data_IF_215476443933
#
_entry.id   IF_215476443933
#
_cell.length_a   1.000
_cell.length_b   1.000
_cell.length_c   1.000
_cell.angle_alpha   90.00
_cell.angle_beta   90.00
_cell.angle_gamma   90.00
#
_symmetry.space_group_name_H-M   'P 1'
#
loop_
_entity.id
_entity.type
_entity.pdbx_description
1 polymer ?
#
# COMPACT_ATOMS: atom_id res chain seq x y z
N UNK A 1 -3.38 35.40 6.05
CA UNK A 1 -3.76 33.97 7.18
C UNK A 1 -4.30 33.01 7.18
N UNK A 2 -3.93 31.74 7.39
CA UNK A 2 -3.59 30.08 7.28
C UNK A 2 -4.97 29.58 7.80
N UNK A 3 -6.16 29.75 6.47
CA UNK A 3 -7.51 29.02 7.03
C UNK A 3 -7.50 27.26 6.34
N UNK A 4 -7.07 26.76 7.61
CA UNK A 4 -7.47 25.33 7.95
C UNK A 4 -8.36 24.86 7.54
N UNK A 5 -9.45 25.46 8.34
CA UNK A 5 -11.03 25.33 8.11
C UNK A 5 -11.65 25.04 6.69
N UNK A 6 -11.06 25.49 5.76
CA UNK A 6 -11.58 25.58 4.33
C UNK A 6 -11.36 24.16 3.79
N UNK A 7 -10.28 23.53 4.12
CA UNK A 7 -10.00 22.26 3.59
C UNK A 7 -10.93 20.92 4.32
N UNK A 8 -11.37 21.60 5.54
CA UNK A 8 -12.40 20.48 6.66
C UNK A 8 -13.68 20.89 5.65
N UNK A 9 -14.08 21.90 4.63
CA UNK A 9 -15.57 22.39 4.25
C UNK A 9 -15.85 21.66 3.41
N UNK A 10 -15.47 20.28 2.51
CA UNK A 10 -15.74 19.74 1.94
C UNK A 10 -15.10 18.11 2.19
N UNK A 11 -15.75 16.94 2.56
CA UNK A 11 -15.41 15.75 3.25
C UNK A 11 -15.11 15.01 2.31
N UNK A 12 -15.32 15.44 0.83
CA UNK A 12 -14.98 14.36 -0.22
C UNK A 12 -13.37 14.94 -0.36
N UNK A 13 -12.30 14.37 -0.09
CA UNK A 13 -10.69 14.53 -0.80
C UNK A 13 -10.48 13.61 -2.15
N UNK A 14 -10.62 14.56 -3.07
CA UNK A 14 -10.17 13.63 -4.43
C UNK A 14 -8.70 12.96 -3.96
N UNK A 15 -8.37 11.82 -4.25
CA UNK A 15 -7.36 10.94 -4.35
C UNK A 15 -7.00 10.49 -5.86
N UNK A 16 -5.20 10.59 -6.22
CA UNK A 16 -4.85 9.87 -7.56
C UNK A 16 -4.27 9.00 -6.61
N UNK A 17 -4.67 7.42 -7.19
CA UNK A 17 -4.37 6.31 -6.65
C UNK A 17 -3.23 6.03 -8.25
N UNK A 18 -1.91 5.37 -7.42
CA UNK A 18 -1.45 5.27 -8.44
C UNK A 18 -0.66 3.63 -7.92
N UNK A 19 -0.63 2.72 -9.01
CA UNK A 19 0.30 1.15 -8.51
C UNK A 19 1.83 1.43 -9.11
N UNK A 20 2.15 1.66 -8.70
CA UNK A 20 4.11 1.38 -9.06
C UNK A 20 4.15 -0.73 -9.39
N UNK A 21 3.86 -1.49 -8.34
CA UNK A 21 3.64 -2.80 -8.60
C UNK A 21 2.91 -3.15 -7.85
N UNK A 22 2.84 -5.06 -7.75
CA UNK A 22 1.85 -5.58 -7.03
C UNK A 22 1.89 -5.03 -5.37
N UNK A 23 3.00 -4.12 -4.98
CA UNK A 23 3.40 -4.32 -3.33
C UNK A 23 3.03 -2.80 -2.84
N UNK A 24 3.23 -1.74 -3.90
CA UNK A 24 3.28 -0.46 -3.71
C UNK A 24 2.19 0.38 -4.45
N UNK A 25 1.42 0.50 -3.25
CA UNK A 25 0.27 1.54 -3.70
C UNK A 25 0.86 2.79 -3.06
N UNK A 26 0.56 4.26 -4.34
CA UNK A 26 0.40 5.49 -3.94
C UNK A 26 -0.72 6.15 -4.10
N UNK A 27 -0.78 6.62 -3.00
CA UNK A 27 -1.82 7.71 -2.76
C UNK A 27 -1.57 9.04 -2.74
N UNK A 28 -1.98 10.02 -3.87
CA UNK A 28 -1.80 11.61 -4.08
C UNK A 28 -2.66 12.64 -3.82
N UNK A 29 -2.36 13.32 -2.38
CA UNK A 29 -3.26 13.70 -2.14
C UNK A 29 -3.19 15.24 -2.06
N UNK A 30 -3.87 16.18 -3.26
CA UNK A 30 -3.54 17.76 -2.99
C UNK A 30 -4.17 18.27 -2.10
N UNK A 31 -3.82 19.10 -1.67
CA UNK A 31 -3.68 20.31 -0.44
C UNK A 31 -3.65 21.44 -1.32
N UNK A 32 -3.77 22.79 -0.98
CA UNK A 32 -3.60 24.02 -0.84
C UNK A 32 -2.58 24.61 -1.21
N UNK A 33 -2.65 25.45 -2.66
CA UNK A 33 -1.36 25.74 -3.31
C UNK A 33 -0.87 24.72 -3.99
N UNK A 34 -1.17 24.04 -4.57
CA UNK A 34 -0.40 22.97 -5.78
C UNK A 34 0.37 22.55 -4.85
N UNK A 35 0.53 21.94 -3.43
CA UNK A 35 1.05 21.22 -2.47
C UNK A 35 0.37 19.79 -2.36
N UNK A 36 0.64 18.83 -1.74
CA UNK A 36 0.45 17.73 -2.02
C UNK A 36 1.31 16.87 -0.53
N UNK A 37 0.37 15.95 -0.34
CA UNK A 37 0.21 14.96 0.68
C UNK A 37 1.09 13.20 -0.26
N UNK A 38 1.66 12.49 -0.09
CA UNK A 38 1.99 11.12 -1.22
C UNK A 38 1.83 10.14 0.18
N UNK A 39 0.83 9.42 0.19
CA UNK A 39 0.85 8.45 1.24
C UNK A 39 1.44 7.36 0.06
N UNK A 40 2.46 6.53 0.79
CA UNK A 40 2.72 4.85 0.01
C UNK A 40 2.46 3.93 1.14
N UNK A 41 1.75 3.16 0.63
CA UNK A 41 1.58 1.49 0.92
C UNK A 41 2.84 0.75 0.40
N UNK A 42 3.56 -0.32 1.27
CA UNK A 42 4.80 -0.79 0.95
C UNK A 42 3.88 -2.18 1.17
N UNK A 43 4.26 -3.48 1.08
CA UNK A 43 4.29 -4.89 1.58
C UNK A 43 5.90 -5.43 1.09
N UNK A 44 6.63 -5.62 1.79
CA UNK A 44 7.91 -6.54 1.42
C UNK A 44 7.15 -7.80 2.03
N UNK A 45 7.50 -9.07 1.34
CA UNK A 45 6.95 -10.21 1.32
C UNK A 45 8.49 -10.81 2.20
N UNK A 46 8.42 -11.34 3.77
CA UNK A 46 9.38 -11.70 4.36
C UNK A 46 9.00 -13.67 4.10
N UNK A 47 7.65 -14.10 3.97
CA UNK A 47 8.05 -15.33 3.53
C UNK A 47 6.61 -15.63 2.74
N UNK A 48 6.04 -16.51 2.53
CA UNK A 48 4.97 -17.06 1.88
C UNK A 48 3.66 -16.54 3.20
N UNK A 49 3.85 -16.39 3.73
CA UNK A 49 2.87 -16.00 5.24
C UNK A 49 3.31 -14.98 5.96
N UNK A 50 3.85 -14.29 5.97
CA UNK A 50 4.54 -13.25 6.67
C UNK A 50 5.18 -11.98 5.46
N UNK A 51 4.30 -10.81 6.17
CA UNK A 51 4.71 -9.69 5.17
C UNK A 51 4.71 -8.85 6.41
N UNK A 52 5.57 -7.48 5.65
CA UNK A 52 6.09 -6.14 6.73
C UNK A 52 5.16 -5.43 5.63
N UNK A 53 4.13 -4.53 6.68
CA UNK A 53 3.35 -3.56 5.80
C UNK A 53 3.75 -1.96 6.73
N UNK A 54 4.23 -0.93 5.66
CA UNK A 54 4.53 0.10 5.65
C UNK A 54 3.51 0.90 5.01
N UNK A 55 3.90 2.28 6.07
CA UNK A 55 3.34 3.35 5.44
C UNK A 55 3.78 4.52 5.42
N UNK A 56 4.42 4.90 4.36
CA UNK A 56 5.28 6.40 4.27
C UNK A 56 4.33 7.57 3.72
N UNK A 57 4.46 8.55 4.91
CA UNK A 57 3.73 9.91 4.29
C UNK A 57 4.79 10.84 4.11
N UNK A 58 4.99 11.53 2.61
CA UNK A 58 5.55 12.56 2.33
C UNK A 58 4.45 13.60 2.44
N UNK A 59 5.80 14.96 2.46
CA UNK A 59 4.75 16.03 2.17
C UNK A 59 5.69 17.11 1.79
N UNK A 60 5.46 18.17 0.64
CA UNK A 60 5.84 19.46 0.60
C UNK A 60 5.21 20.62 1.12
N UNK A 61 4.62 20.75 2.14
CA UNK A 61 3.73 21.70 2.99
C UNK A 61 4.75 22.28 3.88
N UNK A 62 5.30 23.56 3.75
CA UNK A 62 6.07 24.33 4.78
C UNK A 62 5.49 24.37 5.92
N UNK A 63 5.00 23.70 6.58
CA UNK A 63 4.64 23.57 8.29
C UNK A 63 5.60 23.35 8.84
N UNK A 64 5.62 23.43 10.05
CA UNK A 64 6.87 23.25 11.16
C UNK A 64 6.70 21.72 10.86
N UNK A 65 8.25 21.17 10.92
CA UNK A 65 8.51 19.89 10.35
C UNK A 65 8.08 18.81 11.86
N UNK A 66 8.37 19.27 12.98
CA UNK A 66 8.17 18.25 14.03
C UNK A 66 6.80 17.89 13.93
N UNK A 67 5.25 18.62 14.23
CA UNK A 67 4.23 19.05 14.30
C UNK A 67 3.63 18.33 12.90
N UNK A 68 4.07 18.41 11.90
CA UNK A 68 3.74 17.39 10.93
C UNK A 68 4.21 16.20 11.19
N UNK A 69 5.48 15.41 11.72
CA UNK A 69 5.63 14.26 11.87
C UNK A 69 5.18 13.90 12.75
N UNK A 70 4.31 14.28 13.90
CA UNK A 70 3.34 13.79 14.88
C UNK A 70 2.51 13.88 14.41
N UNK A 71 1.41 14.51 13.46
CA UNK A 71 0.21 14.53 12.75
C UNK A 71 0.28 13.20 11.36
N UNK A 72 0.95 13.36 10.77
CA UNK A 72 1.38 11.69 10.02
C UNK A 72 1.83 10.31 10.67
N UNK A 73 2.66 10.44 11.67
CA UNK A 73 2.87 9.57 12.69
C UNK A 73 1.46 8.79 13.14
N UNK A 74 0.88 9.70 13.66
CA UNK A 74 -1.07 9.55 14.14
C UNK A 74 -1.87 9.06 12.74
N UNK A 75 -1.78 9.84 11.85
CA UNK A 75 -2.23 9.58 10.50
C UNK A 75 -1.83 8.12 10.08
N UNK A 76 -0.70 7.67 10.27
CA UNK A 76 -0.25 6.20 9.88
C UNK A 76 -0.73 4.87 10.92
N UNK A 77 -0.37 5.35 12.20
CA UNK A 77 -0.90 4.84 13.09
C UNK A 77 -2.50 4.67 12.82
N UNK A 78 -3.64 5.25 12.58
CA UNK A 78 -4.82 5.43 12.71
C UNK A 78 -5.00 4.57 11.65
N UNK A 79 -4.74 5.00 9.85
CA UNK A 79 -4.92 3.81 9.07
C UNK A 79 -4.60 2.36 8.62
N UNK A 80 -3.34 2.13 9.65
CA UNK A 80 -2.88 0.67 9.83
C UNK A 80 -4.04 0.31 10.70
N UNK A 81 -4.16 0.95 12.12
CA UNK A 81 -5.08 0.27 12.98
C UNK A 81 -6.94 -0.09 12.68
N UNK A 82 -7.11 0.53 11.37
CA UNK A 82 -8.48 0.68 10.89
C UNK A 82 -8.49 -0.44 9.69
N UNK A 83 -7.18 -0.91 8.84
CA UNK A 83 -6.85 -1.47 7.81
C UNK A 83 -6.60 -2.92 8.19
N UNK A 84 -5.66 -3.15 9.36
CA UNK A 84 -5.24 -4.54 9.59
C UNK A 84 -6.35 -5.66 10.16
N UNK A 85 -7.40 -4.94 11.01
CA UNK A 85 -8.46 -6.15 10.84
C UNK A 85 -9.03 -6.74 9.08
N UNK A 86 -9.12 -5.77 8.53
CA UNK A 86 -9.46 -6.10 6.98
C UNK A 86 -8.68 -7.08 6.32
N UNK A 87 -7.12 -6.49 6.24
CA UNK A 87 -5.72 -7.10 5.86
C UNK A 87 -6.30 -8.17 6.46
N UNK A 88 -5.59 -8.45 8.01
CA UNK A 88 -6.27 -10.09 8.17
C UNK A 88 -7.26 -10.90 7.56
N UNK A 89 -8.58 -10.46 7.88
CA UNK A 89 -9.56 -11.50 6.96
C UNK A 89 -9.13 -11.44 5.58
N UNK A 90 -8.96 -10.82 4.64
CA UNK A 90 -8.50 -11.07 3.38
C UNK A 90 -7.42 -12.11 3.20
N UNK A 91 -6.22 -11.96 3.91
CA UNK A 91 -5.22 -12.89 3.74
C UNK A 91 -6.28 -14.29 4.03
N UNK A 92 -6.84 -14.91 5.49
CA UNK A 92 -7.23 -15.73 5.61
C UNK A 92 -8.30 -16.08 4.08
N UNK A 93 -9.15 -15.23 3.77
CA UNK A 93 -10.13 -15.33 2.78
C UNK A 93 -9.37 -15.81 1.29
N UNK A 94 -8.40 -15.38 1.28
CA UNK A 94 -7.03 -15.53 -0.11
C UNK A 94 -6.58 -16.97 0.08
N UNK A 95 -5.89 -17.33 1.20
CA UNK A 95 -5.58 -18.47 1.82
C UNK A 95 -6.48 -19.88 0.82
N UNK A 96 -7.46 -19.56 1.83
CA UNK A 96 -8.63 -20.39 1.33
C UNK A 96 -9.21 -20.76 -0.29
N UNK A 97 -9.69 -19.56 -0.38
CA UNK A 97 -9.85 -19.23 -2.11
C UNK A 97 -8.50 -19.99 -3.26
N UNK A 98 -7.26 -19.84 -2.65
CA UNK A 98 -6.19 -20.44 -3.14
C UNK A 98 -6.14 -21.66 -3.15
N UNK A 99 -6.27 -22.29 -2.37
CA UNK A 99 -6.53 -23.95 -1.55
C UNK A 99 -7.42 -24.51 -2.25
N UNK A 100 -8.64 -23.50 -2.65
CA UNK A 100 -9.93 -23.89 -3.53
C UNK A 100 -9.72 -24.15 -4.97
N UNK A 101 -8.88 -23.19 -5.54
CA UNK A 101 -8.72 -23.01 -6.76
C UNK A 101 -9.86 -22.21 -7.39
N UNK A 102 -10.62 -21.12 -6.41
CA UNK A 102 -12.02 -20.88 -6.90
C UNK A 102 -11.62 -19.31 -6.76
N UNK A 103 -10.54 -18.97 -7.69
CA UNK A 103 -10.42 -17.19 -8.14
C UNK A 103 -11.30 -16.81 -8.29
N UNK A 104 -12.37 -15.30 -8.06
CA UNK A 104 -13.29 -14.70 -9.12
C UNK A 104 -12.97 -13.59 -9.88
N UNK A 105 -13.93 -14.72 -11.02
CA UNK A 105 -14.03 -14.14 -12.04
C UNK A 105 -14.53 -12.51 -12.42
N UNK A 106 -14.15 -11.72 -11.67
CA UNK A 106 -14.24 -10.13 -11.86
C UNK A 106 -13.57 -9.69 -12.54
N UNK A 107 -13.85 -9.09 -13.59
CA UNK A 107 -12.73 -8.39 -14.80
C UNK A 107 -11.23 -7.56 -14.30
N UNK A 108 -11.62 -6.71 -13.27
CA UNK A 108 -10.73 -6.05 -12.12
C UNK A 108 -9.37 -6.89 -11.65
N UNK A 109 -10.22 -8.07 -11.66
CA UNK A 109 -9.06 -9.37 -10.70
C UNK A 109 -8.45 -9.70 -11.82
N UNK A 110 -9.13 -10.11 -12.78
CA UNK A 110 -8.67 -10.58 -14.32
C UNK A 110 -7.46 -9.41 -14.61
N UNK A 111 -7.79 -8.24 -14.63
CA UNK A 111 -6.48 -7.04 -15.11
C UNK A 111 -5.63 -7.05 -13.87
N UNK A 112 -6.22 -6.86 -12.28
CA UNK A 112 -4.86 -6.89 -11.39
C UNK A 112 -4.27 -7.94 -11.29
N UNK A 113 -4.53 -8.92 -11.38
CA UNK A 113 -3.94 -10.34 -11.86
C UNK A 113 -3.11 -10.75 -12.96
N UNK A 114 -3.22 -10.09 -13.94
CA UNK A 114 -2.47 -9.55 -15.16
C UNK A 114 -1.42 -9.10 -14.60
N UNK A 115 -1.53 -7.72 -14.20
CA UNK A 115 -0.66 -6.36 -13.43
C UNK A 115 0.24 -7.42 -12.49
N UNK A 116 0.00 -8.20 -11.81
CA UNK A 116 0.73 -9.49 -10.57
C UNK A 116 1.43 -9.97 -11.46
N UNK A 117 0.99 -10.52 -12.72
CA UNK A 117 2.19 -11.49 -13.62
C UNK A 117 3.40 -10.64 -14.48
N UNK A 118 2.77 -9.43 -14.44
CA UNK A 118 3.93 -8.51 -15.10
C UNK A 118 5.06 -8.57 -14.30
N UNK A 119 4.33 -7.60 -13.20
CA UNK A 119 5.41 -6.72 -12.05
C UNK A 119 5.45 -7.45 -11.03
N UNK A 120 5.05 -8.41 -10.73
CA UNK A 120 5.92 -8.87 -9.42
C UNK A 120 6.89 -9.72 -9.74
N UNK A 121 7.55 -10.59 -10.73
CA UNK A 121 8.04 -11.23 -11.11
C UNK A 121 9.95 -10.64 -10.58
N UNK A 122 9.57 -9.35 -10.50
CA UNK A 122 10.86 -8.77 -10.16
C UNK A 122 10.92 -8.42 -8.42
N UNK A 123 10.61 -9.48 -7.47
CA UNK A 123 10.62 -9.62 -6.03
C UNK A 123 11.14 -11.16 -6.23
N UNK A 124 11.43 -11.91 -6.65
CA UNK A 124 11.53 -13.08 -6.18
C UNK A 124 12.84 -13.39 -6.42
N UNK A 125 13.77 -13.73 -5.19
CA UNK A 125 15.71 -13.91 -5.20
C UNK A 125 15.53 -15.11 -5.93
N UNK A 126 16.48 -15.02 -6.71
CA UNK A 126 17.02 -16.21 -7.69
C UNK A 126 17.89 -16.83 -6.65
N UNK A 127 17.07 -18.30 -6.11
CA UNK A 127 17.81 -19.29 -5.79
C UNK A 127 18.75 -19.76 -6.40
N UNK A 128 20.48 -20.06 -5.77
CA UNK A 128 21.14 -20.34 -7.19
C UNK A 128 20.65 -21.88 -7.34
N UNK A 129 21.30 -21.95 -8.28
CA UNK A 129 21.01 -23.40 -9.03
C UNK A 129 22.05 -24.54 -8.93
N UNK A 130 22.26 -24.21 -7.84
CA UNK A 130 23.18 -25.53 -7.55
C UNK A 130 23.25 -25.86 -5.87
N UNK A 131 22.38 -26.74 -5.93
CA UNK A 131 22.02 -27.36 -4.74
C UNK A 131 21.90 -29.22 -5.06
N UNK A 132 22.37 -29.80 -6.20
CA UNK A 132 22.60 -30.96 -6.53
C UNK A 132 23.85 -31.50 -6.17
N UNK A 133 23.97 -32.60 -6.08
CA UNK A 133 25.43 -33.14 -5.75
C UNK A 133 26.03 -32.18 -4.54
N UNK A 134 26.14 -33.01 -2.95
CA UNK A 134 27.47 -34.64 -3.53
C UNK A 134 27.12 -35.23 -2.42
N UNK A 135 27.11 -36.39 -2.80
CA UNK A 135 27.21 -38.10 -1.46
C UNK A 135 27.24 -38.04 -0.19
#
# INVERSE_FOLDING_TARGET
SFNALRIWRQPIVEVILILHNPYTVELNIPVYNDKRIVVMFNVEPISDKEHKFFIDIYSDLNWFKPLLQILFHFAACLTLFEDLPYLQKLAERTERLVNLNALPTHETMLLFRRFVELYGSFAKPSLPANAVESK
#
